data_IF_386896132268
#
_entry.id   IF_386896132268
#
_cell.length_a   1.000
_cell.length_b   1.000
_cell.length_c   1.000
_cell.angle_alpha   90.00
_cell.angle_beta   90.00
_cell.angle_gamma   90.00
#
_symmetry.space_group_name_H-M   'P 1'
#
loop_
_entity.id
_entity.type
_entity.pdbx_description
1 polymer ?
#
# COMPACT_ATOMS: atom_id res chain seq x y z
N UNK A 1 -2.88 3.82 14.93
CA UNK A 1 -2.00 4.98 14.71
C UNK A 1 -2.38 4.89 13.08
N UNK A 2 -2.07 3.54 12.61
CA UNK A 2 -2.77 3.80 11.05
C UNK A 2 -3.82 3.85 10.40
N UNK A 3 -4.82 3.63 11.20
CA UNK A 3 -6.67 4.13 10.72
C UNK A 3 -6.20 5.73 10.90
N UNK A 4 -6.08 6.21 11.91
CA UNK A 4 -6.56 8.05 12.16
C UNK A 4 -5.66 8.32 10.61
N UNK A 5 -4.55 8.30 10.34
CA UNK A 5 -3.76 8.59 9.31
C UNK A 5 -4.31 8.37 7.91
N UNK A 6 -5.27 6.91 7.97
CA UNK A 6 -5.83 6.97 6.44
C UNK A 6 -7.04 7.25 6.69
N UNK A 7 -7.85 7.53 7.50
CA UNK A 7 -9.10 7.99 7.85
C UNK A 7 -8.94 9.82 7.60
N UNK A 8 -8.17 9.95 7.88
CA UNK A 8 -7.77 11.20 7.66
C UNK A 8 -7.66 11.79 6.27
N UNK A 9 -6.94 10.53 5.62
CA UNK A 9 -6.56 11.01 3.56
C UNK A 9 -7.94 10.95 3.17
N UNK A 10 -9.16 10.05 3.63
CA UNK A 10 -10.22 10.12 3.37
C UNK A 10 -10.90 11.20 3.73
N UNK A 11 -11.23 11.57 4.89
CA UNK A 11 -11.60 13.05 4.72
C UNK A 11 -11.33 13.66 3.88
N UNK A 12 -10.35 14.56 4.26
CA UNK A 12 -9.26 15.39 3.47
C UNK A 12 -9.49 15.61 2.25
N UNK A 13 -9.02 14.53 1.60
CA UNK A 13 -8.88 14.19 0.34
C UNK A 13 -9.87 13.61 -0.88
N UNK A 14 -10.36 12.50 -0.22
CA UNK A 14 -11.54 11.68 -1.11
C UNK A 14 -12.89 12.00 -0.59
N UNK A 15 -12.96 13.23 0.43
CA UNK A 15 -14.70 14.17 0.71
C UNK A 15 -15.46 12.90 1.22
N UNK A 16 -14.99 11.42 2.08
CA UNK A 16 -15.69 10.80 2.91
C UNK A 16 -15.94 11.03 4.00
N UNK A 17 -17.00 11.19 4.58
CA UNK A 17 -17.82 11.79 5.75
C UNK A 17 -17.45 11.31 6.95
N UNK A 18 -17.02 12.19 7.67
CA UNK A 18 -16.72 12.34 9.02
C UNK A 18 -17.04 11.42 10.04
N UNK A 19 -18.51 11.14 10.04
CA UNK A 19 -19.28 10.78 10.90
C UNK A 19 -19.45 9.07 11.02
N UNK A 20 -18.62 8.98 10.11
CA UNK A 20 -18.41 7.31 10.14
C UNK A 20 -17.36 6.94 11.32
N UNK A 21 -17.73 5.51 11.25
CA UNK A 21 -16.60 4.82 12.17
C UNK A 21 -15.34 4.98 11.54
N UNK A 22 -14.14 5.16 12.12
CA UNK A 22 -12.84 5.46 11.69
C UNK A 22 -11.94 4.47 11.13
N UNK A 23 -12.41 2.59 10.60
CA UNK A 23 -11.98 1.77 10.61
C UNK A 23 -13.09 1.77 9.14
N UNK A 24 -14.05 2.11 9.08
CA UNK A 24 -14.96 2.48 7.34
C UNK A 24 -14.67 3.34 7.02
N UNK A 25 -14.02 4.44 7.38
CA UNK A 25 -13.49 5.69 6.32
C UNK A 25 -12.35 5.46 5.99
N UNK A 26 -11.37 4.71 7.13
CA UNK A 26 -10.21 4.19 6.48
C UNK A 26 -9.95 3.39 5.20
N UNK A 27 -11.26 1.83 5.29
CA UNK A 27 -11.78 0.79 4.18
C UNK A 27 -11.85 1.84 3.24
N UNK A 28 -12.58 2.89 3.24
CA UNK A 28 -13.48 3.73 2.35
C UNK A 28 -12.01 4.21 1.69
N UNK A 29 -11.28 4.96 2.25
CA UNK A 29 -10.06 5.85 1.56
C UNK A 29 -9.13 4.64 0.27
N UNK A 30 -9.23 3.50 1.00
CA UNK A 30 -8.29 2.77 0.80
C UNK A 30 -8.39 1.94 -0.60
N UNK A 31 -10.12 2.04 -0.81
CA UNK A 31 -10.94 1.60 -2.15
C UNK A 31 -10.95 2.85 -2.98
N UNK A 32 -11.06 4.26 -2.26
CA UNK A 32 -10.86 5.13 -3.27
C UNK A 32 -9.43 5.85 -3.79
N UNK A 33 -8.68 5.00 -3.30
CA UNK A 33 -7.37 5.17 -3.81
C UNK A 33 -6.74 4.32 -5.12
N UNK A 34 -7.13 3.12 -4.26
CA UNK A 34 -7.25 2.02 -5.68
C UNK A 34 -8.34 2.05 -7.09
N UNK A 35 -9.48 3.04 -6.80
CA UNK A 35 -9.90 3.49 -8.02
C UNK A 35 -9.07 4.45 -8.44
N UNK A 36 -8.85 5.43 -7.65
CA UNK A 36 -7.70 6.86 -8.45
C UNK A 36 -6.87 5.58 -9.60
N UNK A 37 -6.41 5.24 -8.58
CA UNK A 37 -4.78 4.71 -9.51
C UNK A 37 -5.66 3.85 -11.09
N UNK A 38 -6.59 3.42 -10.58
CA UNK A 38 -7.07 2.29 -11.68
C UNK A 38 -7.60 3.37 -12.78
N UNK A 39 -8.30 4.55 -12.43
CA UNK A 39 -8.70 5.47 -13.58
C UNK A 39 -7.41 6.20 -14.17
N UNK A 40 -6.41 6.06 -13.60
CA UNK A 40 -4.99 6.63 -14.38
C UNK A 40 -4.52 6.00 -15.50
N UNK A 41 -5.05 4.89 -14.95
CA UNK A 41 -4.52 3.28 -16.33
C UNK A 41 -3.53 3.02 -15.85
N UNK A 42 -3.12 2.76 -14.67
CA UNK A 42 -2.14 2.36 -14.11
C UNK A 42 -1.98 0.76 -13.70
N UNK A 43 -1.15 0.21 -14.13
CA UNK A 43 -1.64 -1.39 -13.82
C UNK A 43 -1.49 -1.93 -12.07
N UNK A 44 -2.68 -2.60 -11.84
CA UNK A 44 -2.96 -3.14 -10.71
C UNK A 44 -2.15 -3.47 -9.86
N UNK A 45 -1.36 -4.64 -10.72
CA UNK A 45 -1.07 -5.89 -10.43
C UNK A 45 0.76 -5.82 -11.14
N UNK A 46 1.81 -6.46 -10.02
CA UNK A 46 2.94 -6.63 -10.49
C UNK A 46 3.05 -7.48 -12.27
N UNK A 47 2.07 -8.29 -12.10
CA UNK A 47 2.16 -9.46 -13.57
C UNK A 47 2.44 -8.33 -14.68
N UNK A 48 1.27 -7.24 -14.40
CA UNK A 48 0.65 -6.34 -15.89
C UNK A 48 1.72 -5.74 -16.37
N UNK A 49 2.80 -5.48 -15.35
CA UNK A 49 4.50 -5.01 -15.84
C UNK A 49 5.62 -6.31 -15.80
N UNK A 50 5.18 -7.36 -16.08
CA UNK A 50 6.38 -7.99 -16.14
C UNK A 50 7.07 -8.87 -15.24
N UNK A 51 6.62 -8.51 -14.21
CA UNK A 51 7.74 -8.52 -12.87
C UNK A 51 6.55 -10.06 -12.36
N UNK A 52 7.50 -10.97 -12.37
CA UNK A 52 7.13 -12.32 -11.54
C UNK A 52 8.37 -12.59 -10.16
N UNK A 53 7.84 -13.52 -9.43
CA UNK A 53 7.79 -13.95 -8.42
C UNK A 53 9.56 -14.42 -8.33
N UNK A 54 9.89 -14.63 -9.15
CA UNK A 54 11.49 -14.70 -9.43
C UNK A 54 12.38 -13.61 -9.09
N UNK A 55 11.58 -12.52 -9.24
CA UNK A 55 12.29 -11.33 -8.99
C UNK A 55 11.91 -10.65 -7.57
N UNK A 56 11.45 -10.91 -6.93
CA UNK A 56 10.64 -10.65 -5.56
C UNK A 56 11.57 -10.32 -4.67
N UNK A 57 12.68 -12.03 -4.58
CA UNK A 57 13.78 -11.70 -3.26
C UNK A 57 15.19 -10.38 -4.02
N UNK A 58 15.34 -10.28 -5.27
CA UNK A 58 16.01 -9.45 -5.50
C UNK A 58 15.11 -7.23 -4.75
N UNK A 59 14.19 -7.87 -5.60
CA UNK A 59 13.48 -6.76 -5.23
C UNK A 59 13.61 -6.63 -3.82
N UNK A 60 12.83 -7.27 -2.86
CA UNK A 60 13.13 -7.08 -1.74
C UNK A 60 14.50 -6.60 -0.87
N UNK A 61 15.37 -7.63 -1.69
CA UNK A 61 16.80 -7.26 -0.81
C UNK A 61 17.27 -5.64 -0.75
N UNK A 62 17.11 -5.27 -2.23
CA UNK A 62 16.94 -3.75 -2.66
C UNK A 62 16.27 -3.08 -1.64
N UNK A 63 15.01 -3.79 -1.83
CA UNK A 63 14.41 -2.16 -0.83
C UNK A 63 14.89 -2.29 0.95
N UNK A 64 15.28 -3.23 1.55
CA UNK A 64 15.51 -2.88 2.78
C UNK A 64 17.02 -2.65 2.28
N UNK A 65 17.66 -2.84 1.71
CA UNK A 65 19.22 -2.03 1.60
C UNK A 65 19.92 -1.06 2.05
N UNK A 66 18.94 0.10 2.39
CA UNK A 66 19.46 0.77 2.82
C UNK A 66 18.27 1.16 4.49
N UNK A 67 18.75 0.61 5.79
CA UNK A 67 18.44 0.91 6.85
C UNK A 67 17.31 -0.16 6.98
N UNK A 68 16.86 -1.27 6.32
CA UNK A 68 16.00 -2.15 6.36
C UNK A 68 14.52 -1.83 7.01
N UNK A 69 14.15 -0.74 6.48
CA UNK A 69 12.93 0.16 6.53
C UNK A 69 12.74 0.17 7.75
N UNK A 70 13.66 0.61 8.68
CA UNK A 70 13.90 0.63 10.11
C UNK A 70 13.38 1.96 10.90
N UNK A 71 12.55 3.00 9.16
CA UNK A 71 12.34 4.36 9.77
C UNK A 71 10.60 4.65 8.63
N UNK A 72 10.60 3.15 8.04
CA UNK A 72 9.45 3.47 8.04
C UNK A 72 8.12 3.50 8.71
N UNK A 73 6.46 3.86 8.27
CA UNK A 73 5.78 4.24 8.46
C UNK A 73 5.60 2.88 9.51
N UNK A 74 5.18 2.04 9.17
CA UNK A 74 5.41 0.67 9.91
C UNK A 74 6.94 -0.16 9.47
N UNK A 75 7.78 -0.40 10.77
CA UNK A 75 9.45 -1.12 10.44
C UNK A 75 8.95 -2.38 9.62
N UNK A 76 9.73 -2.68 8.23
CA UNK A 76 9.05 -3.73 8.10
C UNK A 76 10.84 -4.94 7.46
N UNK A 77 11.19 -6.29 7.55
CA UNK A 77 11.58 -7.05 7.37
C UNK A 77 11.70 -7.08 5.49
N UNK A 78 12.74 -7.96 5.40
CA UNK A 78 12.92 -8.18 3.79
C UNK A 78 11.88 -9.46 3.57
N UNK A 79 11.46 -10.12 4.69
CA UNK A 79 10.26 -11.15 4.30
C UNK A 79 9.16 -10.45 4.58
N UNK A 80 8.71 -9.66 4.98
CA UNK A 80 7.46 -8.87 4.92
C UNK A 80 7.92 -8.11 4.00
N UNK A 81 8.32 -7.70 3.18
CA UNK A 81 8.31 -6.95 1.83
C UNK A 81 8.01 -8.25 0.88
N UNK A 82 8.54 -8.98 1.07
CA UNK A 82 8.41 -10.01 -0.17
C UNK A 82 6.73 -10.16 0.01
N UNK A 83 6.11 -10.96 1.49
CA UNK A 83 4.82 -11.00 1.20
C UNK A 83 3.62 -9.91 0.74
N UNK A 84 4.55 -8.49 1.00
CA UNK A 84 3.72 -7.60 0.30
C UNK A 84 3.55 -7.80 -1.46
N UNK A 85 4.50 -8.21 -2.29
CA UNK A 85 4.63 -8.50 -3.32
C UNK A 85 3.86 -9.85 -3.67
N UNK A 86 3.52 -10.74 -2.75
CA UNK A 86 2.68 -11.61 -3.30
C UNK A 86 1.46 -11.69 -2.94
N UNK A 87 1.04 -10.23 -2.52
CA UNK A 87 -0.20 -9.70 -2.27
C UNK A 87 -0.56 -9.10 -3.24
N UNK A 88 0.10 -8.56 -3.95
CA UNK A 88 0.19 -7.79 -5.25
C UNK A 88 0.41 -8.36 -6.67
N UNK A 89 0.48 -9.48 -6.47
CA UNK A 89 0.53 -10.37 -7.70
C UNK A 89 -0.68 -10.48 -8.61
#
# INVERSE_FOLDING_TARGET
QSVDRIAALGVNVFKISDQLDKFEIAKKAIEAMEQFFASLGIPMRLRDVGIDEEKFELMAEKAVRYGALKHAYVPMTKEDVIQIYQLCK
#
